data_IF_947374004691
#
_entry.id   IF_947374004691
#
_cell.length_a   1.000
_cell.length_b   1.000
_cell.length_c   1.000
_cell.angle_alpha   90.00
_cell.angle_beta   90.00
_cell.angle_gamma   90.00
#
_symmetry.space_group_name_H-M   'P 1'
#
loop_
_entity.id
_entity.type
_entity.pdbx_description
1 polymer ?
#
# COMPACT_ATOMS: atom_id res chain seq x y z
N UNK A 1 11.30 0.02 -1.76
CA UNK A 1 10.36 -0.11 -0.88
C UNK A 1 10.51 -1.00 0.62
N UNK A 2 11.54 -1.07 0.98
CA UNK A 2 11.80 -1.19 2.68
C UNK A 2 12.19 0.19 3.23
N UNK A 3 13.00 0.99 2.64
CA UNK A 3 13.43 2.23 3.35
C UNK A 3 12.25 2.61 4.71
N UNK A 4 10.82 2.66 4.41
CA UNK A 4 9.54 3.22 5.23
C UNK A 4 9.75 2.24 6.32
N UNK A 5 9.29 1.12 6.11
CA UNK A 5 9.56 0.17 7.06
C UNK A 5 10.92 0.06 8.10
N UNK A 6 11.61 0.05 7.56
CA UNK A 6 13.77 -0.22 7.94
C UNK A 6 13.02 1.52 9.06
N UNK A 7 12.53 2.30 9.06
CA UNK A 7 12.59 3.61 9.50
C UNK A 7 11.79 3.46 10.47
N UNK A 8 10.48 2.56 10.53
CA UNK A 8 9.50 2.51 11.52
C UNK A 8 10.07 0.97 12.87
N UNK A 9 11.56 0.50 12.30
CA UNK A 9 11.87 -0.52 12.73
C UNK A 9 11.57 -0.31 14.88
N UNK A 10 12.16 1.28 15.21
CA UNK A 10 12.01 1.56 16.49
C UNK A 10 10.85 1.38 17.21
N UNK A 11 10.14 1.56 16.37
CA UNK A 11 8.20 1.51 16.77
C UNK A 11 8.31 0.75 17.64
N UNK A 12 8.00 0.58 19.10
CA UNK A 12 6.76 -0.46 19.64
C UNK A 12 5.83 -0.97 18.90
N UNK A 13 5.11 -0.42 18.54
CA UNK A 13 3.19 -0.43 18.30
C UNK A 13 3.74 -0.59 16.74
N UNK A 14 4.07 -1.23 16.00
CA UNK A 14 4.26 -0.83 14.45
C UNK A 14 2.80 -0.59 14.00
N UNK A 15 2.58 0.54 12.65
CA UNK A 15 1.33 0.75 12.27
C UNK A 15 2.10 -0.28 11.12
N UNK A 16 0.80 -0.91 10.29
CA UNK A 16 0.67 -1.57 9.34
C UNK A 16 0.93 -0.85 7.79
N UNK A 17 1.83 -1.21 7.00
CA UNK A 17 2.31 -0.51 6.17
C UNK A 17 1.94 -1.43 4.52
N UNK A 18 1.69 -0.97 4.22
CA UNK A 18 0.99 -0.85 2.51
C UNK A 18 1.79 -1.13 1.32
N UNK A 19 1.80 -1.64 0.32
CA UNK A 19 2.76 -0.74 -0.96
C UNK A 19 1.60 -1.06 -1.88
N UNK A 20 1.53 0.27 -3.21
CA UNK A 20 1.00 -0.28 -4.31
C UNK A 20 2.07 0.29 -4.93
N UNK A 21 2.17 -0.68 -6.45
CA UNK A 21 2.41 0.28 -7.68
C UNK A 21 1.23 0.59 -8.25
N UNK A 22 1.74 1.74 -9.14
CA UNK A 22 0.25 2.36 -9.93
C UNK A 22 1.29 2.98 -11.19
N UNK A 23 0.50 3.35 -11.98
CA UNK A 23 1.12 4.85 -13.38
C UNK A 23 2.06 3.66 -13.59
N UNK A 24 2.10 2.29 -13.96
CA UNK A 24 2.85 1.43 -14.60
C UNK A 24 2.73 2.20 -16.63
N UNK A 25 4.11 2.45 -17.11
CA UNK A 25 4.01 2.69 -18.44
C UNK A 25 3.60 4.32 -18.70
N UNK A 26 4.07 5.16 -17.66
CA UNK A 26 3.41 6.66 -17.87
C UNK A 26 1.71 6.71 -17.71
N UNK A 27 1.01 5.74 -17.43
CA UNK A 27 -0.50 5.84 -17.46
C UNK A 27 -1.08 6.89 -16.30
N UNK A 28 -2.04 7.07 -16.61
CA UNK A 28 -2.46 7.84 -15.33
C UNK A 28 -3.32 6.80 -14.35
N UNK A 29 -3.07 7.56 -13.20
CA UNK A 29 -3.62 7.19 -11.60
C UNK A 29 -4.94 7.83 -11.37
N UNK A 30 -5.90 7.38 -11.59
CA UNK A 30 -7.07 7.82 -11.73
C UNK A 30 -7.75 7.81 -9.91
N UNK A 31 -8.78 8.77 -9.82
CA UNK A 31 -9.32 9.18 -8.66
C UNK A 31 -9.88 7.91 -8.42
N UNK A 32 -10.55 6.96 -9.26
CA UNK A 32 -10.88 5.49 -8.66
C UNK A 32 -9.54 4.75 -8.14
N UNK A 33 -8.32 5.01 -8.49
CA UNK A 33 -7.04 4.35 -7.98
C UNK A 33 -7.11 4.46 -6.22
N UNK A 34 -6.74 5.64 -6.51
CA UNK A 34 -6.51 6.17 -5.11
C UNK A 34 -7.51 5.98 -3.87
N UNK A 35 -8.86 6.08 -4.13
CA UNK A 35 -9.61 5.72 -3.40
C UNK A 35 -9.81 4.26 -3.23
N UNK A 36 -9.61 3.07 -4.08
CA UNK A 36 -9.45 1.76 -4.25
C UNK A 36 -7.86 1.19 -2.96
N UNK A 37 -6.42 2.44 -3.04
CA UNK A 37 -5.78 2.29 -2.14
C UNK A 37 -6.01 2.33 -0.98
N UNK A 38 -6.84 3.76 -0.73
CA UNK A 38 -7.43 4.15 0.67
C UNK A 38 -8.22 3.14 1.43
N UNK A 39 -8.83 2.45 1.00
CA UNK A 39 -9.44 1.76 1.54
C UNK A 39 -9.41 0.09 1.70
N UNK A 40 -7.77 -0.09 0.61
CA UNK A 40 -7.11 -1.48 0.79
C UNK A 40 -6.29 -0.75 2.43
N UNK A 41 -5.63 0.25 2.38
CA UNK A 41 -5.12 0.72 3.61
C UNK A 41 -6.14 0.58 4.70
N UNK A 42 -7.01 1.22 4.68
CA UNK A 42 -8.21 1.30 6.08
C UNK A 42 -8.36 -0.74 6.22
N UNK A 43 -8.33 -1.38 4.98
CA UNK A 43 -8.49 -2.78 5.83
C UNK A 43 -7.40 -3.48 6.49
N UNK A 44 -6.21 -3.14 6.20
CA UNK A 44 -4.95 -3.38 6.48
C UNK A 44 -4.63 -2.66 7.96
N UNK A 45 -5.09 -1.78 8.41
CA UNK A 45 -5.15 -1.23 9.85
C UNK A 45 -6.39 -1.67 10.60
N UNK A 46 -7.77 -2.66 10.44
CA UNK A 46 -8.42 -2.96 10.74
C UNK A 46 -8.38 -4.80 10.81
N UNK A 47 -7.39 -5.39 9.94
CA UNK A 47 -6.99 -7.12 10.31
C UNK A 47 -5.45 -6.73 10.52
N UNK A 48 -5.15 -7.04 11.54
CA UNK A 48 -3.77 -7.46 11.96
C UNK A 48 -2.44 -7.78 11.02
N UNK A 49 -2.85 -7.88 10.09
CA UNK A 49 -1.34 -8.32 8.73
C UNK A 49 -2.45 -7.95 7.30
N UNK A 50 -1.83 -7.25 6.66
CA UNK A 50 -1.00 -7.06 4.96
C UNK A 50 0.38 -7.07 5.16
N UNK A 51 1.24 -7.14 6.18
CA UNK A 51 2.43 -6.66 6.01
C UNK A 51 3.55 -7.39 5.24
N UNK A 52 3.95 -6.83 3.98
CA UNK A 52 4.88 -7.33 3.18
C UNK A 52 3.98 -7.20 1.23
N UNK A 53 2.83 -7.54 1.83
CA UNK A 53 2.09 -7.48 0.33
C UNK A 53 2.35 -6.40 -0.70
N UNK A 54 3.10 -6.61 -1.92
CA UNK A 54 2.60 -5.23 -2.87
C UNK A 54 1.36 -5.38 -3.63
N UNK A 55 0.60 -4.09 -3.68
CA UNK A 55 -0.34 -4.31 -4.80
C UNK A 55 -0.67 -3.63 -6.25
N UNK A 56 -0.75 -4.35 -7.02
CA UNK A 56 -0.37 -3.40 -8.43
C UNK A 56 -1.70 -2.70 -8.54
N UNK A 57 -1.78 -1.93 -8.76
CA UNK A 57 -3.28 -1.17 -9.10
C UNK A 57 -3.21 -0.27 -10.49
N UNK A 58 -4.37 -0.58 -11.04
CA UNK A 58 -4.33 -0.43 -12.30
C UNK A 58 -3.41 -1.13 -13.86
N UNK A 59 -3.34 -2.30 -13.36
CA UNK A 59 -2.69 -3.22 -14.10
C UNK A 59 -3.50 -4.08 -14.56
N UNK A 60 -3.95 -4.22 -16.21
CA UNK A 60 -5.01 -5.22 -16.63
C UNK A 60 -4.90 -6.48 -15.92
N UNK A 61 -5.64 -7.46 -16.14
CA UNK A 61 -5.15 -8.87 -15.64
C UNK A 61 -4.63 -9.56 -17.06
#
# INVERSE_FOLDING_TARGET
>A
MHEIRSCLYPVRERPAVVNFITGLGGRDVSIQDAIHMYEVTGQAARRDSLDGFVTWVGVRE
#
